data_IF_837653324649
#
_entry.id   IF_837653324649
#
_cell.length_a   1.000
_cell.length_b   1.000
_cell.length_c   1.000
_cell.angle_alpha   90.00
_cell.angle_beta   90.00
_cell.angle_gamma   90.00
#
_symmetry.space_group_name_H-M   'P 1'
#
loop_
_entity.id
_entity.type
_entity.pdbx_description
1 polymer ?
#
# COMPACT_ATOMS: atom_id res chain seq x y z
N UNK A 1 35.20 15.56 17.15
CA UNK A 1 35.29 14.97 15.84
C UNK A 1 33.93 14.19 15.87
N UNK A 2 33.68 13.97 16.99
CA UNK A 2 32.69 12.40 16.96
C UNK A 2 31.21 13.17 16.34
N UNK A 3 31.01 14.20 17.39
CA UNK A 3 29.25 14.81 16.83
C UNK A 3 29.17 14.72 15.48
N UNK A 4 29.99 15.48 14.49
CA UNK A 4 29.64 15.18 13.07
C UNK A 4 29.30 13.87 12.43
N UNK A 5 29.65 12.99 13.06
CA UNK A 5 29.89 11.87 12.39
C UNK A 5 28.53 10.77 13.22
N UNK A 6 27.74 11.40 13.89
CA UNK A 6 26.38 11.32 14.27
C UNK A 6 25.29 11.70 13.52
N UNK A 7 25.69 12.82 13.12
CA UNK A 7 24.69 14.00 11.66
C UNK A 7 24.82 13.11 10.66
N UNK A 8 25.41 12.07 10.23
CA UNK A 8 25.67 11.56 8.94
C UNK A 8 25.10 10.51 9.31
N UNK A 9 24.11 9.56 10.09
CA UNK A 9 23.84 8.60 10.54
C UNK A 9 22.55 8.70 10.54
N UNK A 10 21.99 9.52 10.64
CA UNK A 10 20.36 10.59 10.51
C UNK A 10 20.42 10.13 9.07
N UNK A 11 20.11 8.66 8.49
CA UNK A 11 19.49 8.51 6.96
C UNK A 11 18.34 9.65 6.72
N UNK A 12 18.32 10.28 6.00
CA UNK A 12 16.33 11.15 5.88
C UNK A 12 15.92 9.53 5.35
N UNK A 13 15.26 8.99 5.96
CA UNK A 13 14.53 7.87 5.62
C UNK A 13 12.90 8.84 5.12
N UNK A 14 12.78 9.25 3.76
CA UNK A 14 11.64 9.84 3.42
C UNK A 14 11.18 8.49 3.08
N UNK A 15 9.65 8.36 3.55
CA UNK A 15 8.81 7.23 3.35
C UNK A 15 8.76 6.32 2.07
N UNK A 16 8.60 5.25 1.38
CA UNK A 16 8.67 5.40 0.18
C UNK A 16 7.02 5.84 -0.13
N UNK A 17 6.81 6.57 -0.44
CA UNK A 17 5.19 7.04 -0.89
C UNK A 17 5.37 6.34 -2.65
N UNK A 18 4.09 5.06 -2.34
CA UNK A 18 3.63 4.70 -3.48
C UNK A 18 2.75 4.91 -3.59
N UNK A 19 1.60 5.22 -4.94
CA UNK A 19 0.48 4.89 -5.45
C UNK A 19 -0.20 3.47 -6.51
N UNK A 20 -1.08 3.41 -5.91
CA UNK A 20 -1.65 2.39 -6.86
C UNK A 20 -2.92 3.29 -7.91
N UNK A 21 -3.14 2.74 -9.20
CA UNK A 21 -4.47 3.34 -10.03
C UNK A 21 -5.65 2.38 -9.60
N UNK A 22 -6.45 2.99 -9.86
CA UNK A 22 -7.41 2.46 -9.71
C UNK A 22 -8.37 1.06 -10.24
N UNK A 23 -7.32 0.44 -11.51
CA UNK A 23 -7.67 -0.45 -11.86
C UNK A 23 -6.66 -1.53 -11.86
N UNK A 24 -5.52 -1.06 -11.23
CA UNK A 24 -4.47 -1.93 -10.77
C UNK A 24 -5.33 -2.25 -9.39
N UNK A 25 -5.98 -1.30 -8.57
CA UNK A 25 -6.22 -1.95 -7.10
C UNK A 25 -7.66 -3.11 -7.15
N UNK A 26 -8.75 -2.79 -8.31
CA UNK A 26 -9.21 -3.73 -8.55
C UNK A 26 -8.76 -5.01 -8.87
N UNK A 27 -8.01 -5.60 -9.94
CA UNK A 27 -7.01 -6.49 -9.68
C UNK A 27 -6.60 -6.88 -8.47
N UNK A 28 -5.56 -6.09 -7.78
CA UNK A 28 -4.91 -6.74 -6.61
C UNK A 28 -6.20 -6.79 -5.55
N UNK A 29 -6.97 -6.69 -5.55
CA UNK A 29 -8.46 -6.81 -4.68
C UNK A 29 -8.88 -8.46 -5.00
N UNK A 30 -8.95 -8.69 -6.55
CA UNK A 30 -9.27 -9.89 -7.19
C UNK A 30 -8.55 -11.09 -6.14
N UNK A 31 -7.10 -10.71 -6.82
CA UNK A 31 -5.63 -11.91 -6.32
C UNK A 31 -6.22 -11.72 -5.04
N UNK A 32 -6.24 -10.89 -4.11
CA UNK A 32 -5.90 -10.89 -2.68
C UNK A 32 -7.36 -11.52 -2.40
N UNK A 33 -8.07 -12.00 -3.22
CA UNK A 33 -9.90 -12.52 -2.45
C UNK A 33 -9.29 -14.00 -2.76
N UNK A 34 -8.82 -14.29 -3.96
CA UNK A 34 -8.69 -15.71 -4.40
C UNK A 34 -7.29 -16.27 -4.04
N UNK A 35 -6.63 -15.84 -3.05
CA UNK A 35 -5.70 -16.41 -1.98
C UNK A 35 -6.01 -17.23 -0.73
N UNK A 36 -5.54 -18.97 -1.13
CA UNK A 36 -6.30 -19.87 -0.43
C UNK A 36 -5.30 -19.72 0.62
N UNK A 37 -4.07 -18.77 1.05
CA UNK A 37 -3.16 -19.50 2.22
C UNK A 37 -3.71 -17.71 3.23
N UNK A 38 -4.50 -16.74 2.50
CA UNK A 38 -4.84 -16.05 3.16
C UNK A 38 -6.57 -16.46 4.23
N UNK A 39 -6.21 -15.67 5.57
CA UNK A 39 -8.05 -15.82 6.12
C UNK A 39 -8.70 -14.75 6.03
N UNK A 40 -9.80 -14.40 5.94
CA UNK A 40 -11.04 -13.67 6.02
C UNK A 40 -10.59 -12.00 6.49
N UNK A 41 -9.59 -12.12 7.76
CA UNK A 41 -9.75 -10.86 7.97
C UNK A 41 -7.96 -10.25 7.28
N UNK A 42 -7.41 -10.83 7.18
CA UNK A 42 -5.74 -10.98 6.63
C UNK A 42 -6.15 -10.23 4.95
N UNK A 43 -7.21 -10.71 3.91
CA UNK A 43 -7.66 -10.43 2.92
C UNK A 43 -8.64 -9.43 2.92
N UNK A 44 -9.58 -8.88 4.34
CA UNK A 44 -9.97 -7.53 4.44
C UNK A 44 -8.93 -6.69 4.77
N UNK A 45 -7.80 -6.80 5.52
CA UNK A 45 -6.54 -6.01 5.88
C UNK A 45 -6.11 -5.39 5.18
N UNK A 46 -5.45 -6.25 3.76
CA UNK A 46 -4.67 -6.12 2.63
C UNK A 46 -5.50 -5.53 1.52
N UNK A 47 -6.84 -5.68 1.44
CA UNK A 47 -7.46 -4.75 0.60
C UNK A 47 -7.84 -3.46 1.10
N UNK A 48 -7.69 -3.18 2.59
CA UNK A 48 -8.12 -2.13 2.82
C UNK A 48 -7.18 -0.95 2.92
N UNK A 49 -5.47 -1.84 2.77
CA UNK A 49 -4.39 -1.28 2.87
C UNK A 49 -4.31 -0.64 1.43
N UNK A 50 -4.24 -1.46 0.73
CA UNK A 50 -4.03 -0.75 -1.13
C UNK A 50 -5.24 0.34 -1.34
N UNK A 51 -6.13 0.27 -0.61
CA UNK A 51 -7.72 1.13 -0.76
C UNK A 51 -6.93 2.37 -0.48
N UNK A 52 -6.47 2.87 1.05
CA UNK A 52 -5.07 3.35 1.21
C UNK A 52 -4.15 4.38 0.22
N UNK A 53 -3.99 3.81 -0.75
CA UNK A 53 -2.35 3.91 -1.84
C UNK A 53 -3.37 4.17 -2.91
N UNK A 54 -4.59 4.47 -3.00
CA UNK A 54 -5.27 4.91 -4.25
C UNK A 54 -5.50 6.33 -4.24
N UNK A 55 -4.42 6.62 -4.96
CA UNK A 55 -4.12 8.33 -5.51
C UNK A 55 -5.67 9.14 -6.09
N UNK A 56 -6.40 8.38 -6.66
CA UNK A 56 -7.81 8.96 -7.22
C UNK A 56 -8.93 8.72 -6.74
N UNK A 57 -10.25 8.88 -6.71
CA UNK A 57 -11.34 8.26 -6.78
C UNK A 57 -12.00 7.13 -7.26
N UNK A 58 -12.16 6.41 -7.06
CA UNK A 58 -12.72 4.86 -7.66
C UNK A 58 -13.88 4.41 -7.58
N UNK A 59 -14.42 5.13 -8.83
CA UNK A 59 -16.06 5.12 -9.07
C UNK A 59 -16.18 3.78 -9.47
N UNK A 60 -16.65 2.76 -9.00
CA UNK A 60 -17.21 1.59 -9.30
C UNK A 60 -18.42 1.52 -10.04
N UNK A 61 -18.41 1.40 -11.10
CA UNK A 61 -19.11 1.79 -12.06
C UNK A 61 -20.64 0.70 -11.87
N UNK A 62 -21.92 1.63 -11.66
CA UNK A 62 -22.76 1.17 -11.90
C UNK A 62 -23.24 0.18 -13.19
N UNK A 63 -23.26 -1.09 -13.66
CA UNK A 63 -23.81 -1.70 -14.22
C UNK A 63 -24.62 -2.63 -14.28
#
# INVERSE_FOLDING_TARGET
MGILFYLSLLASHEPVHWTIRCERWMELAYEVKQDPYLDAESKLGLINYFKTKVDETCIVGET
#
